data_IF_209574385966
#
_entry.id   IF_209574385966
#
_cell.length_a   1.000
_cell.length_b   1.000
_cell.length_c   1.000
_cell.angle_alpha   90.00
_cell.angle_beta   90.00
_cell.angle_gamma   90.00
#
_symmetry.space_group_name_H-M   'P 1'
#
loop_
_entity.id
_entity.type
_entity.pdbx_description
1 polymer ?
#
# COMPACT_ATOMS: atom_id res chain seq x y z
N UNK A 1 -6.54 -13.25 11.50
CA UNK A 1 -7.11 -12.09 13.02
C UNK A 1 -6.60 -10.83 11.37
N UNK A 2 -7.03 -9.71 12.46
CA UNK A 2 -6.85 -8.81 11.59
C UNK A 2 -6.11 -7.52 11.81
N UNK A 3 -5.46 -7.24 11.02
CA UNK A 3 -3.81 -6.69 11.17
C UNK A 3 -4.15 -4.91 11.59
N UNK A 4 -4.85 -4.55 11.92
CA UNK A 4 -5.77 -3.13 12.33
C UNK A 4 -4.37 -1.96 12.11
N UNK A 5 -3.18 -2.12 12.41
CA UNK A 5 -2.18 -1.47 12.69
C UNK A 5 -1.73 -1.09 11.46
N UNK A 6 -2.37 -2.10 9.91
CA UNK A 6 -2.00 -1.78 8.81
C UNK A 6 -3.05 -0.47 8.16
N UNK A 7 -4.10 -0.60 9.11
CA UNK A 7 -5.25 0.61 8.33
C UNK A 7 -4.48 2.11 7.64
N UNK A 8 -4.34 2.49 8.45
CA UNK A 8 -4.01 4.20 8.25
C UNK A 8 -2.62 4.07 6.77
N UNK A 9 -1.98 2.87 6.89
CA UNK A 9 -1.22 2.75 5.48
C UNK A 9 -1.94 2.81 4.28
N UNK A 10 -2.90 1.70 4.51
CA UNK A 10 -3.83 1.21 3.36
C UNK A 10 -4.78 2.61 2.37
N UNK A 11 -5.43 2.97 3.97
CA UNK A 11 -6.25 4.21 3.69
C UNK A 11 -5.82 5.23 2.69
N UNK A 12 -4.31 5.15 2.60
CA UNK A 12 -3.95 6.91 2.34
C UNK A 12 -3.12 6.37 0.68
N UNK A 13 -2.63 5.21 1.44
CA UNK A 13 -2.32 4.11 -0.27
C UNK A 13 -3.47 4.54 -1.04
N UNK A 14 -5.07 3.79 -0.49
CA UNK A 14 -5.87 3.81 -1.48
C UNK A 14 -6.58 5.66 -1.73
N UNK A 15 -6.27 6.29 -0.56
CA UNK A 15 -6.65 7.52 -1.26
C UNK A 15 -5.94 8.05 -2.55
N UNK A 16 -4.93 8.03 -2.79
CA UNK A 16 -4.30 8.33 -3.88
C UNK A 16 -4.65 7.88 -5.12
N UNK A 17 -4.80 6.15 -5.34
CA UNK A 17 -5.52 5.63 -6.35
C UNK A 17 -6.62 5.83 -6.66
N UNK A 18 -7.58 6.25 -5.22
CA UNK A 18 -9.33 6.78 -5.46
C UNK A 18 -9.51 7.49 -6.31
N UNK A 19 -8.17 8.60 -6.15
CA UNK A 19 -8.51 9.95 -6.48
C UNK A 19 -8.05 10.43 -7.50
N UNK A 20 -6.85 10.02 -7.61
CA UNK A 20 -5.98 10.49 -8.67
C UNK A 20 -6.30 9.32 -9.85
N UNK A 21 -6.16 7.94 -9.62
CA UNK A 21 -6.68 7.13 -10.68
C UNK A 21 -4.94 6.58 -11.69
N UNK A 22 -5.52 6.69 -12.76
CA UNK A 22 -4.58 7.08 -14.08
C UNK A 22 -3.02 7.64 -14.09
N UNK A 23 -3.56 8.61 -13.30
CA UNK A 23 -2.77 10.13 -12.91
C UNK A 23 -1.88 10.03 -12.06
N UNK A 24 -1.55 8.49 -11.38
CA UNK A 24 -0.80 8.67 -10.05
C UNK A 24 -0.49 7.47 -10.56
N UNK A 25 0.78 6.84 -10.03
CA UNK A 25 1.48 5.20 -10.30
C UNK A 25 1.04 4.60 -8.50
N UNK A 26 1.35 3.49 -8.79
CA UNK A 26 1.79 2.67 -7.22
C UNK A 26 2.58 3.71 -6.28
N UNK A 27 4.03 3.97 -7.03
CA UNK A 27 4.77 4.46 -6.20
C UNK A 27 4.65 6.03 -5.68
N UNK A 28 3.63 6.79 -6.23
CA UNK A 28 3.09 7.83 -6.07
C UNK A 28 2.35 7.69 -5.08
N UNK A 29 1.61 7.00 -5.03
CA UNK A 29 0.41 6.33 -3.62
C UNK A 29 1.44 5.89 -2.57
N UNK A 30 2.25 4.70 -2.69
CA UNK A 30 3.61 4.42 -1.56
C UNK A 30 3.98 6.01 -1.12
N UNK A 31 4.58 6.88 -1.72
CA UNK A 31 5.48 7.90 -1.22
C UNK A 31 4.55 8.94 -0.29
N UNK A 32 3.06 8.69 -1.10
CA UNK A 32 2.19 9.32 -0.26
C UNK A 32 2.04 8.79 0.54
N UNK A 33 1.77 8.02 1.13
CA UNK A 33 1.30 7.05 2.46
C UNK A 33 2.51 7.11 3.50
N UNK A 34 3.57 6.91 3.33
CA UNK A 34 5.19 7.43 3.38
C UNK A 34 5.29 7.88 4.07
N UNK A 35 5.16 9.34 3.45
CA UNK A 35 5.07 10.57 3.73
C UNK A 35 4.29 11.42 4.77
N UNK A 36 2.83 10.54 4.46
CA UNK A 36 1.89 10.81 5.32
C UNK A 36 2.17 9.91 6.62
N UNK A 37 3.00 9.22 7.08
CA UNK A 37 3.22 8.51 8.37
C UNK A 37 4.22 8.74 8.81
N UNK A 38 4.97 9.14 7.85
CA UNK A 38 6.60 9.59 8.30
C UNK A 38 7.68 8.64 8.66
N UNK A 39 7.34 7.48 7.60
CA UNK A 39 8.32 6.62 7.41
C UNK A 39 8.61 6.36 5.99
N UNK A 40 10.07 5.46 5.82
CA UNK A 40 10.54 5.25 4.66
C UNK A 40 9.44 4.51 3.64
N UNK A 41 9.79 4.88 2.24
CA UNK A 41 8.94 4.26 1.22
C UNK A 41 9.31 2.52 1.37
N UNK A 42 10.46 2.37 1.32
CA UNK A 42 11.07 0.59 1.37
C UNK A 42 10.11 0.16 2.82
N UNK A 43 9.93 0.35 3.62
CA UNK A 43 8.75 -0.01 4.84
C UNK A 43 7.58 0.31 4.43
N UNK A 44 7.29 1.14 3.68
CA UNK A 44 5.88 1.22 3.26
C UNK A 44 5.55 0.04 2.32
N UNK A 45 6.17 0.13 0.94
CA UNK A 45 6.56 -0.67 0.11
C UNK A 45 6.59 -2.43 0.73
N UNK A 46 6.84 -2.87 1.79
CA UNK A 46 7.40 -4.30 2.42
C UNK A 46 6.20 -4.45 3.06
N UNK A 47 5.76 -3.55 3.74
CA UNK A 47 4.45 -3.83 4.66
C UNK A 47 3.52 -4.10 3.59
N UNK A 48 3.21 -3.54 2.46
CA UNK A 48 2.28 -3.74 1.31
C UNK A 48 2.49 -5.22 1.12
N UNK A 49 3.67 -5.75 0.31
CA UNK A 49 3.69 -6.64 -0.30
C UNK A 49 3.89 -8.04 0.69
N UNK A 50 3.47 -7.51 2.25
CA UNK A 50 3.50 -8.54 2.90
C UNK A 50 2.09 -8.64 3.31
N UNK A 51 0.98 -8.06 3.14
CA UNK A 51 -0.44 -7.98 2.79
C UNK A 51 -0.46 -8.33 1.59
N UNK A 52 -0.09 -8.00 0.54
CA UNK A 52 -0.98 -8.71 -0.58
C UNK A 52 -0.32 -10.09 -0.90
N UNK A 53 0.64 -10.55 -0.53
CA UNK A 53 1.38 -11.76 -0.67
C UNK A 53 0.08 -13.20 -0.45
N UNK A 54 -0.68 -13.03 0.84
CA UNK A 54 -1.18 -14.29 0.95
C UNK A 54 -2.52 -13.86 -0.26
N UNK A 55 -2.89 -12.85 -0.45
CA UNK A 55 -3.90 -12.60 -1.69
C UNK A 55 -4.08 -12.59 -2.88
N UNK A 56 -2.66 -12.84 -3.61
CA UNK A 56 -2.08 -13.58 -4.91
C UNK A 56 -1.83 -15.14 -4.50
N UNK A 57 -2.92 -15.41 -3.52
CA UNK A 57 -2.33 -17.39 -3.63
C UNK A 57 -3.17 -18.23 -4.78
N UNK A 58 -3.14 -18.58 -6.09
CA UNK A 58 -3.54 -19.16 -6.75
C UNK A 58 -3.77 -18.55 -8.24
N UNK A 59 -2.89 -18.72 -9.06
CA UNK A 59 -2.60 -19.47 -10.21
C UNK A 59 -1.47 -18.59 -11.73
N UNK A 60 -0.69 -19.17 -10.90
CA UNK A 60 0.62 -19.57 -11.91
C UNK A 60 1.70 -20.85 -11.06
N UNK A 61 1.10 -22.04 -11.68
CA UNK A 61 2.05 -23.25 -11.37
C UNK A 61 1.43 -23.95 -12.29
#
# INVERSE_FOLDING_TARGET
>A
MTELGLVPQLVLYELVVVNYGEFASSDDAEAFAAGALGVETDDCYNSLCRVADPLGGGGWG
#
